data_IF_303849330765
#
_entry.id   IF_303849330765
#
_cell.length_a   1.000
_cell.length_b   1.000
_cell.length_c   1.000
_cell.angle_alpha   90.00
_cell.angle_beta   90.00
_cell.angle_gamma   90.00
#
_symmetry.space_group_name_H-M   'P 1'
#
loop_
_entity.id
_entity.type
_entity.pdbx_description
1 polymer ?
#
# COMPACT_ATOMS: atom_id res chain seq x y z
N UNK A 1 10.43 -13.39 -8.61
CA UNK A 1 9.24 -12.55 -9.13
C UNK A 1 9.36 -11.06 -8.13
N UNK A 2 9.14 -9.86 -9.11
CA UNK A 2 9.69 -8.71 -8.00
C UNK A 2 8.26 -7.67 -7.94
N UNK A 3 8.02 -8.29 -6.59
CA UNK A 3 6.64 -7.64 -5.90
C UNK A 3 6.55 -5.99 -5.92
N UNK A 4 8.02 -5.47 -6.14
CA UNK A 4 8.47 -3.89 -6.16
C UNK A 4 8.34 -3.26 -7.69
N UNK A 5 8.10 -3.90 -8.59
CA UNK A 5 7.81 -3.41 -9.95
C UNK A 5 7.50 -2.33 -10.76
N UNK A 6 6.13 -2.17 -9.33
CA UNK A 6 5.25 -1.38 -9.83
C UNK A 6 5.05 0.19 -9.62
N UNK A 7 5.87 0.95 -9.98
CA UNK A 7 5.38 2.29 -9.48
C UNK A 7 5.45 3.46 -10.81
N UNK A 8 4.31 3.96 -10.70
CA UNK A 8 4.33 4.78 -11.71
C UNK A 8 5.22 6.15 -11.33
N UNK A 9 5.77 6.92 -12.02
CA UNK A 9 6.52 8.26 -11.90
C UNK A 9 5.88 9.22 -12.24
N UNK A 10 4.43 9.37 -12.42
CA UNK A 10 3.91 10.54 -12.42
C UNK A 10 3.79 11.52 -11.59
N UNK A 11 4.16 12.79 -11.61
CA UNK A 11 4.33 13.59 -10.78
C UNK A 11 2.63 14.40 -10.45
N UNK A 12 1.35 14.15 -10.79
CA UNK A 12 0.51 14.18 -11.17
C UNK A 12 -0.10 13.89 -9.42
N UNK A 13 -0.40 14.45 -8.58
CA UNK A 13 -1.37 14.63 -7.11
C UNK A 13 -2.61 13.42 -7.85
N UNK A 14 -3.13 12.59 -7.83
CA UNK A 14 -4.15 11.90 -8.00
C UNK A 14 -5.30 12.46 -6.93
N UNK A 15 -6.56 12.55 -7.47
CA UNK A 15 -7.57 12.81 -6.45
C UNK A 15 -8.42 11.78 -5.68
N UNK A 16 -8.51 12.02 -4.16
CA UNK A 16 -9.29 11.52 -3.53
C UNK A 16 -9.84 10.36 -4.11
N UNK A 17 -9.65 8.77 -3.47
CA UNK A 17 -10.71 7.85 -3.61
C UNK A 17 -11.59 8.07 -2.60
N UNK A 18 -12.91 8.71 -3.32
CA UNK A 18 -14.14 8.55 -2.00
C UNK A 18 -15.34 7.37 -2.77
N UNK A 19 -16.28 7.64 -1.29
CA UNK A 19 -17.00 6.29 -1.82
C UNK A 19 -17.26 5.53 -1.19
N UNK A 20 -16.19 4.81 -1.16
CA UNK A 20 -16.14 3.06 -0.95
C UNK A 20 -16.49 2.88 0.63
N UNK A 21 -16.36 3.47 1.07
CA UNK A 21 -16.82 3.63 2.95
C UNK A 21 -18.20 4.00 2.98
N UNK A 22 -18.79 3.84 2.14
CA UNK A 22 -20.69 4.02 1.91
C UNK A 22 -20.52 2.39 2.00
N UNK A 23 -20.21 1.78 1.03
CA UNK A 23 -20.31 0.59 0.85
C UNK A 23 -20.95 -0.38 2.11
N UNK A 24 -21.63 -1.63 1.20
CA UNK A 24 -22.25 -2.21 2.46
C UNK A 24 -21.08 -3.33 3.08
N UNK A 25 -20.63 -3.68 3.55
CA UNK A 25 -20.27 -5.37 3.87
C UNK A 25 -20.59 -6.43 3.35
N UNK A 26 -20.36 -7.37 2.41
CA UNK A 26 -20.47 -8.40 1.75
C UNK A 26 -19.35 -9.02 2.03
N UNK A 27 -19.72 -10.63 1.62
CA UNK A 27 -18.77 -11.94 1.91
C UNK A 27 -17.60 -11.63 0.50
N UNK A 28 -16.80 -11.93 0.97
CA UNK A 28 -15.44 -11.72 -0.09
C UNK A 28 -15.70 -12.31 -1.68
N UNK A 29 -16.07 -13.35 -1.61
CA UNK A 29 -16.73 -13.50 -2.95
C UNK A 29 -17.43 -12.75 -3.82
N UNK A 30 -18.35 -12.05 -2.87
CA UNK A 30 -19.74 -11.25 -3.67
C UNK A 30 -18.42 -9.58 -3.89
N UNK A 31 -17.63 -9.31 -2.99
CA UNK A 31 -16.97 -8.10 -3.23
C UNK A 31 -16.07 -8.35 -3.82
N UNK A 32 -15.54 -9.23 -4.70
CA UNK A 32 -14.50 -9.56 -6.18
C UNK A 32 -15.10 -10.03 -6.98
N UNK A 33 -16.05 -10.14 -6.98
CA UNK A 33 -17.23 -10.73 -7.77
C UNK A 33 -16.88 -9.53 -9.58
N UNK A 34 -17.17 -8.52 -9.43
CA UNK A 34 -16.66 -7.52 -10.85
C UNK A 34 -15.36 -7.49 -11.05
N UNK A 35 -14.75 -8.05 -10.09
CA UNK A 35 -13.23 -8.22 -10.48
C UNK A 35 -12.62 -9.67 -11.21
N UNK A 36 -13.57 -10.15 -10.91
CA UNK A 36 -13.10 -11.89 -11.45
C UNK A 36 -13.22 -11.66 -13.15
N UNK A 37 -13.25 -10.67 -14.23
CA UNK A 37 -12.73 -10.60 -15.36
C UNK A 37 -11.39 -10.13 -15.62
N UNK A 38 -10.71 -9.46 -14.59
CA UNK A 38 -9.81 -8.92 -14.61
C UNK A 38 -8.53 -9.39 -13.92
N UNK A 39 -8.64 -10.58 -13.14
CA UNK A 39 -7.84 -11.54 -12.76
C UNK A 39 -7.66 -12.98 -12.61
N UNK A 40 -7.34 -13.18 -13.77
CA UNK A 40 -6.92 -15.18 -13.91
C UNK A 40 -7.22 -16.14 -12.69
N UNK A 41 -7.51 -16.66 -12.82
CA UNK A 41 -8.32 -17.68 -11.35
C UNK A 41 -8.56 -17.00 -10.05
N UNK A 42 -9.19 -15.96 -10.25
CA UNK A 42 -9.65 -15.04 -8.62
C UNK A 42 -10.44 -16.18 -7.99
N UNK A 43 -11.49 -16.69 -8.42
CA UNK A 43 -12.59 -17.94 -7.55
C UNK A 43 -11.44 -19.06 -7.51
N UNK A 44 -10.40 -19.41 -7.38
CA UNK A 44 -9.71 -20.26 -7.21
C UNK A 44 -8.63 -19.84 -5.89
N UNK A 45 -8.23 -18.68 -6.27
CA UNK A 45 -7.72 -17.70 -5.00
C UNK A 45 -8.11 -17.70 -4.24
N UNK A 46 -9.40 -17.34 -3.73
CA UNK A 46 -10.81 -16.50 -3.23
C UNK A 46 -10.65 -17.96 -2.29
N UNK A 47 -10.75 -18.72 -2.14
CA UNK A 47 -10.84 -19.85 -1.82
C UNK A 47 -9.87 -20.66 -1.02
N UNK A 48 -8.89 -20.23 -1.81
CA UNK A 48 -7.19 -20.51 -0.75
C UNK A 48 -6.90 -19.44 0.12
N UNK A 49 -7.80 -18.07 0.02
CA UNK A 49 -7.60 -17.35 0.73
C UNK A 49 -8.16 -18.06 1.99
N UNK A 50 -9.81 -18.04 1.70
CA UNK A 50 -10.72 -18.78 2.84
C UNK A 50 -10.03 -19.90 3.71
N UNK A 51 -9.05 -20.64 2.99
CA UNK A 51 -9.06 -22.21 3.77
C UNK A 51 -8.03 -21.74 4.64
N UNK A 52 -6.47 -20.84 3.99
CA UNK A 52 -5.23 -20.44 4.70
C UNK A 52 -5.25 -18.90 5.55
N UNK A 53 -6.60 -18.50 5.15
CA UNK A 53 -6.15 -17.25 6.70
C UNK A 53 -6.43 -17.28 7.69
N UNK A 54 -6.15 -16.60 8.90
CA UNK A 54 -5.81 -16.78 10.07
C UNK A 54 -7.09 -16.11 10.85
N UNK A 55 -8.45 -17.63 11.19
CA UNK A 55 -9.25 -17.57 11.93
C UNK A 55 -9.17 -18.67 12.64
N UNK A 56 -9.97 -18.89 13.56
CA UNK A 56 -10.87 -17.39 14.08
C UNK A 56 -9.53 -16.52 14.59
N UNK A 57 -9.66 -15.03 14.38
CA UNK A 57 -9.05 -13.79 14.53
C UNK A 57 -9.13 -13.21 16.22
N UNK A 58 -7.86 -13.08 16.35
CA UNK A 58 -7.57 -12.73 18.10
C UNK A 58 -7.58 -10.74 18.00
N UNK A 59 -7.94 -10.13 16.60
CA UNK A 59 -8.30 -8.70 16.35
C UNK A 59 -9.47 -8.67 15.96
N UNK A 60 -10.69 -10.03 16.06
CA UNK A 60 -12.07 -10.15 16.03
C UNK A 60 -12.89 -9.90 14.31
N UNK A 61 -11.40 -10.34 13.71
CA UNK A 61 -11.60 -9.95 12.07
C UNK A 61 -12.51 -11.61 11.82
N UNK A 62 -13.74 -10.76 10.59
CA UNK A 62 -14.73 -12.06 10.37
C UNK A 62 -13.57 -13.24 9.29
N UNK A 63 -14.03 -14.23 8.87
CA UNK A 63 -12.94 -15.12 7.79
C UNK A 63 -12.77 -14.57 6.68
N UNK A 64 -13.93 -13.43 6.14
CA UNK A 64 -14.08 -12.72 4.77
C UNK A 64 -12.91 -11.71 5.17
N UNK A 65 -13.09 -11.33 6.28
CA UNK A 65 -11.98 -9.57 6.52
C UNK A 65 -10.88 -10.21 6.28
N UNK A 66 -10.88 -11.88 6.82
CA UNK A 66 -9.10 -11.92 7.70
C UNK A 66 -8.61 -12.57 5.98
N UNK A 67 -9.40 -13.62 5.15
CA UNK A 67 -9.42 -13.83 3.85
C UNK A 67 -8.92 -12.90 3.04
N UNK A 68 -9.65 -11.28 3.10
CA UNK A 68 -9.69 -10.26 2.45
C UNK A 68 -7.97 -9.76 2.53
N UNK A 69 -7.29 -9.18 3.71
CA UNK A 69 -6.36 -9.25 4.11
C UNK A 69 -5.48 -10.23 3.11
N UNK A 70 -5.23 -11.85 3.53
CA UNK A 70 -4.73 -12.76 3.20
C UNK A 70 -4.39 -12.92 1.74
N UNK A 71 -5.52 -12.36 0.99
CA UNK A 71 -5.56 -12.48 -0.80
C UNK A 71 -4.92 -11.22 -1.46
N UNK A 72 -4.66 -10.13 -0.69
CA UNK A 72 -3.77 -8.76 -1.28
C UNK A 72 -2.31 -9.11 -0.97
N UNK A 73 -2.01 -10.35 0.00
CA UNK A 73 -0.38 -10.72 0.01
C UNK A 73 -0.03 -11.61 -0.82
N UNK A 74 -1.03 -12.37 -1.32
CA UNK A 74 -0.56 -13.17 -2.28
C UNK A 74 -0.37 -13.23 -3.46
N UNK A 75 0.67 -14.46 -3.86
CA UNK A 75 1.49 -14.19 -5.44
C UNK A 75 1.13 -15.32 -5.64
N UNK A 76 0.74 -14.97 -7.55
CA UNK A 76 0.41 -16.13 -8.01
C UNK A 76 0.18 -15.34 -9.52
N UNK A 77 1.07 -15.68 -10.60
CA UNK A 77 1.44 -15.43 -11.79
C UNK A 77 1.16 -14.09 -11.99
N UNK A 78 1.09 -13.18 -13.04
CA UNK A 78 1.33 -12.22 -13.51
C UNK A 78 0.14 -11.25 -12.86
N UNK A 79 -1.21 -11.90 -12.42
CA UNK A 79 -2.38 -10.63 -12.50
C UNK A 79 -2.57 -10.79 -11.16
N UNK A 80 -2.28 -10.70 -9.97
CA UNK A 80 -2.25 -10.63 -8.67
C UNK A 80 -2.94 -9.79 -8.25
N UNK A 81 -4.03 -10.14 -7.38
CA UNK A 81 -4.58 -8.90 -6.63
C UNK A 81 -4.42 -7.48 -6.44
N UNK A 82 -3.50 -7.88 -5.42
CA UNK A 82 -2.21 -6.51 -5.19
C UNK A 82 -1.80 -5.53 -6.43
N UNK A 83 -1.28 -6.06 -7.29
CA UNK A 83 -0.96 -5.47 -8.32
C UNK A 83 -1.92 -5.08 -9.83
N UNK A 84 -3.40 -5.68 -9.97
CA UNK A 84 -4.35 -5.40 -10.31
C UNK A 84 -4.75 -4.16 -10.00
N UNK A 85 -5.09 -4.06 -8.44
CA UNK A 85 -5.54 -3.49 -7.54
C UNK A 85 -4.92 -1.83 -7.42
N UNK A 86 -3.72 -1.84 -7.16
CA UNK A 86 -2.86 -0.99 -6.75
C UNK A 86 -2.40 -0.23 -8.58
N UNK A 87 -2.65 -0.49 -9.53
CA UNK A 87 -2.60 -0.04 -10.75
C UNK A 87 -3.89 0.73 -11.26
N UNK A 88 -4.82 0.26 -10.67
CA UNK A 88 -6.30 0.66 -10.42
C UNK A 88 -6.41 2.34 -9.71
N UNK A 89 -5.27 2.01 -8.30
CA UNK A 89 -5.46 2.98 -7.66
C UNK A 89 -4.75 4.03 -7.89
N UNK A 90 -3.37 3.76 -8.58
CA UNK A 90 -3.32 5.07 -9.92
C UNK A 90 -3.34 5.45 -10.74
N UNK A 91 -4.67 5.11 -11.44
CA UNK A 91 -4.87 5.14 -12.38
C UNK A 91 -5.87 6.86 -11.67
N UNK A 92 -5.77 8.29 -13.13
CA UNK A 92 -6.57 9.13 -13.12
C UNK A 92 -7.88 8.88 -13.38
N UNK A 93 -8.35 7.40 -14.11
CA UNK A 93 -9.59 7.49 -14.38
C UNK A 93 -10.47 6.57 -12.44
N UNK A 94 -10.93 6.78 -12.06
CA UNK A 94 -11.76 6.87 -10.49
C UNK A 94 -13.16 6.49 -11.13
N UNK A 95 -13.52 6.25 -12.22
CA UNK A 95 -14.81 5.60 -12.17
C UNK A 95 -14.19 3.83 -12.51
N UNK A 96 -13.23 3.54 -13.11
CA UNK A 96 -13.08 2.40 -12.81
C UNK A 96 -12.48 2.02 -11.60
N UNK A 97 -11.92 2.71 -10.59
CA UNK A 97 -12.02 2.32 -8.92
C UNK A 97 -13.72 1.38 -8.45
N UNK A 98 -14.46 2.16 -9.17
CA UNK A 98 -16.11 1.41 -8.60
C UNK A 98 -15.71 0.18 -8.26
N UNK A 99 -15.81 -0.34 -9.28
CA UNK A 99 -16.15 -2.42 -9.33
C UNK A 99 -15.08 -2.90 -7.92
N UNK A 100 -13.63 -1.79 -7.47
CA UNK A 100 -13.25 -2.12 -6.38
C UNK A 100 -13.71 -1.93 -5.01
N UNK A 101 -14.96 -0.95 -4.82
CA UNK A 101 -15.23 -0.64 -3.82
C UNK A 101 -15.95 -1.64 -3.08
N UNK A 102 -16.83 -2.34 -3.16
CA UNK A 102 -16.88 -3.76 -2.20
C UNK A 102 -15.80 -4.20 -1.42
N UNK A 103 -15.15 -4.56 -2.38
CA UNK A 103 -13.50 -4.92 -1.65
C UNK A 103 -12.83 -4.26 -1.01
N UNK A 104 -12.58 -2.66 -1.63
CA UNK A 104 -11.86 -1.84 -0.46
C UNK A 104 -12.78 -1.54 0.65
N UNK A 105 -13.98 -1.75 1.13
CA UNK A 105 -14.77 -1.62 1.86
C UNK A 105 -14.52 -2.67 2.75
N UNK A 106 -14.52 -4.26 2.70
CA UNK A 106 -14.18 -5.04 3.15
C UNK A 106 -12.93 -5.48 3.65
N UNK A 107 -11.64 -4.77 2.49
CA UNK A 107 -10.04 -4.29 3.34
C UNK A 107 -9.64 -3.76 4.11
N UNK A 108 -10.65 -2.21 4.06
CA UNK A 108 -10.25 -1.31 4.44
C UNK A 108 -10.71 -1.26 6.16
N UNK A 109 -11.90 -1.56 6.80
CA UNK A 109 -12.78 -2.69 7.60
C UNK A 109 -12.10 -3.29 8.12
N UNK A 110 -10.90 -4.51 7.64
CA UNK A 110 -10.08 -5.55 8.22
C UNK A 110 -8.99 -4.94 8.99
N UNK A 111 -8.85 -3.93 8.06
CA UNK A 111 -7.36 -2.89 7.99
C UNK A 111 -7.75 -2.26 10.10
N UNK A 112 -8.92 -1.71 9.85
CA UNK A 112 -9.10 -0.75 11.02
C UNK A 112 -9.05 -1.72 12.06
N UNK A 113 -9.54 -3.04 12.30
CA UNK A 113 -8.65 -3.70 13.27
C UNK A 113 -7.93 -4.36 13.75
N UNK A 114 -6.80 -4.04 13.01
CA UNK A 114 -5.24 -4.87 13.26
C UNK A 114 -4.76 -3.40 14.18
N UNK A 115 -3.79 -3.91 14.85
CA UNK A 115 -2.92 -2.70 15.67
C UNK A 115 -2.21 -2.04 14.41
N UNK A 116 -2.07 -0.65 14.68
CA UNK A 116 -1.79 0.61 14.22
C UNK A 116 -0.26 0.18 14.85
N UNK A 117 0.85 0.61 13.90
CA UNK A 117 2.44 0.94 14.77
C UNK A 117 2.86 2.07 13.68
N UNK A 118 3.28 3.02 14.95
CA UNK A 118 4.41 4.18 14.82
C UNK A 118 5.69 3.48 14.45
N UNK A 119 5.98 3.09 13.71
CA UNK A 119 7.39 2.62 12.95
C UNK A 119 8.03 3.23 11.91
N UNK A 120 9.63 3.24 11.85
CA UNK A 120 10.25 3.21 10.22
C UNK A 120 10.06 1.59 9.75
N UNK A 121 9.51 1.62 8.36
CA UNK A 121 9.33 0.83 7.47
C UNK A 121 10.01 1.06 6.50
N UNK A 122 10.23 -0.14 5.55
CA UNK A 122 11.16 0.60 4.28
C UNK A 122 10.50 -0.51 3.27
N UNK A 123 10.70 0.15 1.89
CA UNK A 123 9.91 -0.42 0.85
C UNK A 123 11.34 -0.39 -0.30
N UNK A 124 11.83 -1.66 -0.65
CA UNK A 124 12.72 -1.29 -2.73
C UNK A 124 12.21 -1.29 -3.17
N UNK A 125 12.65 -0.53 -4.35
CA UNK A 125 11.52 -0.47 -5.46
C UNK A 125 13.07 -0.61 -6.94
N UNK A 126 12.89 -1.45 -7.91
CA UNK A 126 14.26 -1.55 -8.53
C UNK A 126 13.44 -1.00 -9.80
N UNK A 127 13.20 0.41 -9.49
CA UNK A 127 12.87 1.88 -10.53
C UNK A 127 13.72 2.81 -10.15
N UNK A 128 14.52 3.22 -11.16
CA UNK A 128 15.11 4.75 -10.63
C UNK A 128 14.14 5.81 -10.67
N UNK A 129 13.80 6.09 -9.84
CA UNK A 129 12.52 7.04 -9.17
C UNK A 129 13.20 8.00 -8.43
N UNK A 130 14.39 7.75 -7.99
CA UNK A 130 15.75 8.69 -7.65
C UNK A 130 15.61 10.16 -8.61
N UNK A 131 15.84 10.13 -9.70
CA UNK A 131 15.91 10.98 -11.00
C UNK A 131 14.49 11.86 -10.55
N UNK A 132 13.79 11.53 -10.35
CA UNK A 132 12.53 12.69 -9.80
C UNK A 132 12.76 13.77 -8.70
N UNK A 133 13.98 13.11 -8.09
CA UNK A 133 14.52 13.66 -6.63
C UNK A 133 15.73 14.49 -6.75
N UNK A 134 16.44 14.21 -8.00
CA UNK A 134 17.80 14.70 -7.70
C UNK A 134 18.18 14.93 -9.71
N UNK A 135 19.17 15.58 -9.76
CA UNK A 135 19.29 16.21 -10.77
C UNK A 135 20.26 15.00 -11.62
N UNK A 136 21.15 14.23 -10.80
CA UNK A 136 21.91 13.17 -11.32
C UNK A 136 21.55 11.98 -11.69
N UNK A 137 22.34 11.34 -13.15
CA UNK A 137 21.75 10.26 -13.43
C UNK A 137 22.03 8.93 -12.57
N UNK A 138 21.55 7.83 -12.47
CA UNK A 138 21.79 6.60 -12.84
C UNK A 138 21.53 6.26 -10.85
N UNK A 139 20.64 5.78 -10.58
CA UNK A 139 20.00 4.34 -10.19
C UNK A 139 19.53 3.33 -10.49
N UNK A 140 19.61 1.96 -10.03
CA UNK A 140 19.20 0.84 -10.97
C UNK A 140 18.09 0.15 -9.36
N UNK A 141 17.99 1.08 -8.44
CA UNK A 141 16.77 1.12 -7.59
C UNK A 141 16.83 2.19 -6.62
N UNK A 142 15.54 1.91 -5.98
CA UNK A 142 15.21 3.44 -4.98
C UNK A 142 14.77 2.45 -3.39
N UNK A 143 15.44 2.92 -2.50
CA UNK A 143 15.12 2.43 -0.94
C UNK A 143 14.23 3.63 -0.48
N UNK A 144 12.48 3.52 -0.31
CA UNK A 144 12.24 4.25 0.57
C UNK A 144 12.19 3.71 2.17
N UNK A 145 12.75 4.79 2.88
CA UNK A 145 12.63 4.67 4.40
C UNK A 145 11.34 5.42 4.98
N UNK A 146 10.19 4.80 5.41
CA UNK A 146 9.00 5.31 5.38
C UNK A 146 8.80 5.80 7.05
N UNK A 147 8.52 6.29 7.44
CA UNK A 147 8.09 6.97 8.95
C UNK A 147 6.68 6.76 9.24
N UNK A 148 6.41 5.67 9.16
CA UNK A 148 4.90 5.36 9.74
C UNK A 148 4.21 5.61 10.60
N UNK A 149 2.77 6.70 10.91
CA UNK A 149 2.11 6.23 11.81
C UNK A 149 1.48 6.05 12.19
N UNK A 150 0.39 5.67 10.89
CA UNK A 150 -0.83 4.82 11.23
C UNK A 150 -0.74 3.25 10.23
N UNK A 151 0.83 3.37 9.78
CA UNK A 151 0.62 1.84 9.37
C UNK A 151 -0.54 0.50 9.85
N UNK A 152 -0.65 -0.26 9.59
CA UNK A 152 -1.21 -1.24 9.94
C UNK A 152 -0.36 -2.73 9.64
N UNK A 153 -0.10 -3.20 10.75
CA UNK A 153 0.41 -4.48 11.40
C UNK A 153 -0.43 -5.39 11.16
N UNK A 154 0.01 -6.19 9.49
CA UNK A 154 -0.93 -7.70 8.97
C UNK A 154 0.09 -9.09 8.74
N UNK A 155 1.29 -8.92 9.76
CA UNK A 155 1.91 -10.30 9.66
C UNK A 155 1.27 -11.75 9.97
N UNK A 156 0.46 -11.55 11.05
CA UNK A 156 -0.21 -12.92 11.45
C UNK A 156 -1.59 -12.94 10.57
N UNK A 157 -1.69 -12.05 9.43
CA UNK A 157 -3.09 -12.34 7.93
C UNK A 157 -2.31 -12.33 6.73
N UNK A 158 -0.93 -12.54 6.60
CA UNK A 158 -0.28 -13.13 5.26
C UNK A 158 0.03 -14.21 4.74
N UNK A 159 0.49 -14.31 3.37
CA UNK A 159 1.11 -15.42 3.07
C UNK A 159 2.08 -15.68 3.89
N UNK A 160 2.61 -14.67 3.97
CA UNK A 160 4.51 -14.61 4.14
C UNK A 160 4.62 -14.01 5.43
N UNK A 161 4.04 -15.00 6.83
CA UNK A 161 3.87 -14.93 7.77
C UNK A 161 5.40 -14.14 8.15
N UNK A 162 6.85 -14.80 8.10
CA UNK A 162 8.04 -14.56 8.48
C UNK A 162 8.34 -13.03 8.33
N UNK A 163 7.32 -12.17 7.11
CA UNK A 163 7.81 -10.65 7.12
C UNK A 163 6.98 -10.06 7.53
N UNK A 164 7.65 -9.10 8.54
CA UNK A 164 7.02 -8.34 9.43
C UNK A 164 6.33 -7.06 8.41
N UNK A 165 4.80 -7.53 7.59
CA UNK A 165 4.30 -6.50 7.14
C UNK A 165 3.73 -5.56 6.97
N UNK A 166 3.68 -4.35 7.31
CA UNK A 166 3.15 -3.61 7.66
C UNK A 166 2.24 -2.63 6.04
N UNK A 167 1.33 -2.31 6.36
CA UNK A 167 -0.03 -2.23 5.24
C UNK A 167 -0.20 -0.49 5.32
N UNK A 168 0.40 0.46 4.67
CA UNK A 168 0.15 1.60 4.26
C UNK A 168 -1.68 2.19 4.04
N UNK A 169 -2.51 2.55 4.61
CA UNK A 169 -3.85 2.60 4.34
C UNK A 169 -3.99 3.33 2.85
N UNK A 170 -4.97 3.30 1.84
CA UNK A 170 -5.33 3.56 0.86
C UNK A 170 -5.53 5.35 1.14
N UNK A 171 -4.62 6.01 0.68
CA UNK A 171 -5.09 7.83 0.67
C UNK A 171 -3.83 8.16 1.62
N UNK A 172 -3.15 7.44 2.26
CA UNK A 172 -1.73 7.92 2.89
C UNK A 172 -0.89 8.77 2.09
N UNK A 173 -1.02 9.67 2.35
CA UNK A 173 0.03 11.11 2.11
C UNK A 173 1.36 11.12 2.94
N UNK A 174 2.57 11.44 2.06
CA UNK A 174 4.03 11.23 2.40
C UNK A 174 4.67 12.77 2.11
N UNK A 175 5.35 13.16 3.05
CA UNK A 175 6.68 14.20 2.83
C UNK A 175 7.53 13.67 2.49
N UNK A 176 8.41 14.22 1.95
CA UNK A 176 10.18 14.19 1.51
C UNK A 176 10.98 14.64 2.88
N UNK A 177 11.59 13.99 3.55
CA UNK A 177 12.03 14.05 4.66
C UNK A 177 13.60 14.73 4.06
N UNK A 178 13.73 16.01 3.49
CA UNK A 178 15.43 15.89 3.07
C UNK A 178 15.35 15.37 1.48
N UNK A 179 16.72 15.65 1.43
CA UNK A 179 17.63 15.49 0.13
C UNK A 179 17.53 13.83 0.19
N UNK A 180 17.85 13.14 -1.08
CA UNK A 180 17.64 11.67 -1.34
C UNK A 180 19.56 11.23 -0.95
N UNK A 181 19.65 10.37 -0.42
CA UNK A 181 21.07 9.87 -0.09
C UNK A 181 21.07 8.76 -1.23
N UNK A 182 22.52 9.39 -1.53
CA UNK A 182 23.12 8.48 -2.84
C UNK A 182 24.26 7.17 -2.22
N UNK A 183 23.94 6.38 -2.85
CA UNK A 183 24.57 5.02 -2.23
C UNK A 183 26.01 4.58 -2.76
N UNK A 184 26.82 4.56 -2.50
CA UNK A 184 27.86 3.73 -3.38
C UNK A 184 27.25 2.67 -4.44
N UNK A 185 26.76 1.90 -4.24
CA UNK A 185 25.97 0.83 -5.25
C UNK A 185 25.26 1.61 -6.09
N UNK A 186 24.94 2.84 -6.14
CA UNK A 186 24.23 3.86 -7.12
C UNK A 186 22.50 3.51 -6.79
N UNK A 187 22.23 3.53 -5.76
CA UNK A 187 20.67 3.63 -4.92
C UNK A 187 20.36 4.75 -4.52
N UNK A 188 19.41 5.16 -4.41
CA UNK A 188 18.87 6.30 -3.74
C UNK A 188 18.42 5.92 -1.86
N UNK A 189 18.40 6.11 -1.29
CA UNK A 189 17.62 6.27 0.18
C UNK A 189 16.93 7.72 0.13
N UNK A 190 15.28 7.04 -0.16
CA UNK A 190 14.13 7.96 -0.08
C UNK A 190 13.60 8.26 1.76
N UNK A 191 14.07 9.53 2.20
CA UNK A 191 13.08 9.42 3.61
C UNK A 191 11.79 10.11 3.25
N UNK A 192 10.39 9.19 4.06
CA UNK A 192 9.97 9.72 3.66
C UNK A 192 9.01 9.74 5.51
N UNK A 193 7.98 10.65 5.71
CA UNK A 193 7.28 10.57 6.88
C UNK A 193 5.63 11.29 6.30
N UNK A 194 4.89 9.88 6.96
CA UNK A 194 3.43 10.02 6.91
C UNK A 194 2.96 11.09 7.04
N UNK A 195 2.00 11.53 6.89
CA UNK A 195 1.61 13.20 6.87
C UNK A 195 -0.18 12.73 8.04
N UNK A 196 -0.02 12.96 8.86
CA UNK A 196 -1.66 13.52 9.49
C UNK A 196 -1.86 14.87 10.47
N UNK A 197 -2.65 15.14 10.81
CA UNK A 197 -3.19 16.14 11.15
C UNK A 197 -2.44 16.92 12.33
N UNK A 198 -1.30 16.16 12.93
CA UNK A 198 -0.38 16.04 14.22
C UNK A 198 0.85 16.60 13.42
N UNK A 199 1.42 16.72 12.14
CA UNK A 199 2.82 16.90 11.36
C UNK A 199 2.51 17.50 10.16
N UNK A 200 0.78 17.86 9.95
CA UNK A 200 0.89 18.82 8.61
C UNK A 200 1.03 20.10 8.77
N UNK A 201 1.75 20.53 9.42
CA UNK A 201 2.67 21.97 9.44
C UNK A 201 3.98 22.24 9.01
N UNK A 202 3.83 22.64 7.73
CA UNK A 202 5.17 23.15 7.55
C UNK A 202 6.48 23.83 8.69
N UNK A 203 7.68 22.93 8.01
CA UNK A 203 8.39 23.43 8.82
C UNK A 203 8.78 25.20 8.65
N UNK A 204 9.15 25.55 10.42
CA UNK A 204 9.41 26.89 10.93
C UNK A 204 10.06 27.32 9.88
N UNK A 205 10.41 28.61 9.40
CA UNK A 205 11.73 28.95 8.36
C UNK A 205 12.56 29.29 9.91
N UNK A 206 13.74 28.59 8.96
CA UNK A 206 14.55 28.83 9.73
C UNK A 206 15.56 30.14 9.00
N UNK A 207 14.87 30.95 10.65
CA UNK A 207 15.51 32.11 10.72
C UNK A 207 16.82 32.53 10.59
N UNK A 208 17.44 32.34 9.95
CA UNK A 208 18.93 33.00 9.32
C UNK A 208 19.39 34.36 9.71
N UNK A 209 19.35 34.47 10.98
CA UNK A 209 19.73 35.64 11.71
C UNK A 209 21.37 35.09 12.40
N UNK A 210 22.38 34.88 11.56
CA UNK A 210 23.70 34.59 12.78
C UNK A 210 24.03 36.01 12.64
N UNK A 211 24.56 36.46 13.34
CA UNK A 211 25.43 37.84 13.39
C UNK A 211 26.59 37.77 12.64
#
# INVERSE_FOLDING_TARGET
MNRFGDIDTSNKKLPPVYGYLSEKLVPIETALEPIVPHIDHLPHYIKLAKKHCHFPSEHGLTQDQSAAVYIYTMEWGDTTLYRVLNKALRSEDRQALKIWFPYMKLFDTALDKLPTVKEAVWRGVSLDIGKHFTKIKFPSSTLFLIEAINGKKVSAYTEFQNEEEVILRMGTEFRVKGDPLDQSNGSYIVNLIEIDDSNDQPPAPINSNIP
#
